data_IF_161747159738
#
_entry.id   IF_161747159738
#
_cell.length_a   1.000
_cell.length_b   1.000
_cell.length_c   1.000
_cell.angle_alpha   90.00
_cell.angle_beta   90.00
_cell.angle_gamma   90.00
#
_symmetry.space_group_name_H-M   'P 1'
#
loop_
_entity.id
_entity.type
_entity.pdbx_description
1 polymer ?
#
# COMPACT_ATOMS: atom_id res chain seq x y z
N UNK A 1 33.22 -24.42 -11.53
CA UNK A 1 33.43 -23.76 -12.10
C UNK A 1 32.46 -22.60 -11.42
N UNK A 2 32.07 -21.84 -11.01
CA UNK A 2 31.55 -20.64 -10.55
C UNK A 2 31.22 -19.95 -11.75
N UNK A 3 30.02 -20.20 -12.58
CA UNK A 3 29.19 -18.90 -12.95
C UNK A 3 28.89 -17.46 -12.92
N UNK A 4 30.49 -16.80 -12.83
CA UNK A 4 29.76 -15.65 -12.87
C UNK A 4 28.47 -15.01 -13.38
N UNK A 5 27.73 -14.40 -12.94
CA UNK A 5 25.87 -13.53 -12.98
C UNK A 5 26.52 -12.30 -13.92
N UNK A 6 26.17 -12.53 -15.14
CA UNK A 6 25.81 -10.98 -15.76
C UNK A 6 25.37 -9.98 -15.13
N UNK A 7 26.05 -8.89 -14.59
CA UNK A 7 25.70 -7.67 -14.06
C UNK A 7 25.09 -6.43 -15.55
N UNK A 8 23.98 -5.65 -15.50
CA UNK A 8 23.65 -4.68 -16.64
C UNK A 8 23.51 -3.31 -15.50
N UNK A 9 24.31 -2.29 -16.21
CA UNK A 9 24.27 -1.10 -15.50
C UNK A 9 22.85 -0.57 -16.32
N UNK A 10 22.95 0.52 -15.67
CA UNK A 10 21.64 0.96 -15.94
C UNK A 10 21.15 1.45 -17.43
N UNK A 11 22.60 2.19 -17.82
CA UNK A 11 23.13 2.91 -18.90
C UNK A 11 22.92 1.58 -20.07
N UNK A 12 23.38 0.87 -19.61
CA UNK A 12 23.44 -0.64 -21.14
C UNK A 12 22.23 -0.69 -21.05
N UNK A 13 20.83 -1.29 -20.26
CA UNK A 13 20.28 -1.23 -20.18
C UNK A 13 19.15 -0.32 -21.10
N UNK A 14 19.18 1.03 -21.42
CA UNK A 14 19.22 1.84 -22.14
C UNK A 14 19.31 2.43 -23.48
N UNK A 15 20.74 1.60 -23.56
CA UNK A 15 20.93 1.75 -24.78
C UNK A 15 20.62 0.11 -25.63
N UNK A 16 20.26 -0.78 -24.66
CA UNK A 16 19.67 -2.18 -25.36
C UNK A 16 18.48 -1.65 -26.45
N UNK A 17 17.54 -0.88 -24.99
CA UNK A 17 15.96 -0.44 -25.39
C UNK A 17 16.09 0.70 -26.67
N UNK A 18 16.94 1.53 -26.97
CA UNK A 18 17.10 2.15 -28.08
C UNK A 18 17.83 1.91 -29.36
N UNK A 19 18.93 0.74 -29.19
CA UNK A 19 19.17 0.24 -30.44
C UNK A 19 18.21 -1.13 -30.97
N UNK A 20 17.19 -1.33 -30.47
CA UNK A 20 15.70 -2.47 -30.69
C UNK A 20 15.11 -1.07 -31.28
N UNK A 21 14.99 -0.21 -31.48
CA UNK A 21 14.08 0.54 -32.10
C UNK A 21 14.73 0.94 -33.10
N UNK A 22 16.07 1.35 -33.45
CA UNK A 22 16.75 1.55 -34.56
C UNK A 22 16.91 0.02 -35.65
N UNK A 23 17.46 -0.60 -35.08
CA UNK A 23 17.92 -2.60 -35.68
C UNK A 23 16.64 -3.44 -35.97
N UNK A 24 15.84 -3.17 -34.61
CA UNK A 24 15.44 -4.57 -34.01
C UNK A 24 15.08 -5.33 -33.29
N UNK A 25 14.36 -5.88 -32.74
CA UNK A 25 14.08 -6.64 -31.58
C UNK A 25 15.20 -8.13 -31.87
N UNK A 26 14.93 -9.39 -32.59
CA UNK A 26 15.89 -10.38 -33.07
C UNK A 26 17.03 -9.70 -32.83
N UNK A 27 17.72 -9.08 -34.29
CA UNK A 27 19.26 -8.91 -34.06
C UNK A 27 19.81 -8.54 -32.58
N UNK A 28 19.47 -7.64 -31.94
CA UNK A 28 19.79 -7.26 -31.15
C UNK A 28 19.29 -7.96 -29.52
N UNK A 29 18.74 -8.76 -29.50
CA UNK A 29 18.49 -9.94 -28.47
C UNK A 29 19.11 -10.81 -28.60
N UNK A 30 19.97 -11.43 -29.84
CA UNK A 30 20.95 -12.29 -30.77
C UNK A 30 22.46 -11.68 -30.16
N UNK A 31 22.50 -10.17 -30.65
CA UNK A 31 24.27 -9.60 -29.89
C UNK A 31 24.31 -9.90 -28.57
N UNK A 32 23.64 -9.65 -27.52
CA UNK A 32 23.32 -9.04 -26.12
C UNK A 32 22.77 -10.77 -25.21
N UNK A 33 22.51 -11.98 -26.00
CA UNK A 33 21.98 -12.58 -25.77
C UNK A 33 20.99 -13.04 -24.30
N UNK A 34 19.86 -11.59 -24.89
CA UNK A 34 19.21 -11.60 -24.15
C UNK A 34 17.71 -12.95 -24.32
N UNK A 35 17.44 -12.87 -23.47
CA UNK A 35 15.57 -13.09 -23.30
C UNK A 35 14.89 -12.04 -23.89
N UNK A 36 13.63 -12.90 -24.80
CA UNK A 36 13.01 -11.86 -25.08
C UNK A 36 11.86 -11.68 -23.72
N UNK A 37 11.56 -11.76 -23.05
CA UNK A 37 10.72 -11.75 -22.04
C UNK A 37 11.62 -10.80 -21.40
N UNK A 38 13.09 -11.02 -21.00
CA UNK A 38 13.69 -10.10 -20.20
C UNK A 38 13.38 -8.75 -20.82
N UNK A 39 13.64 -8.15 -22.25
CA UNK A 39 13.46 -7.04 -23.07
C UNK A 39 12.11 -6.67 -22.59
N UNK A 40 10.97 -7.02 -22.36
CA UNK A 40 9.28 -6.93 -22.49
C UNK A 40 9.36 -6.37 -20.85
N UNK A 41 10.19 -7.16 -20.02
CA UNK A 41 9.91 -6.64 -18.92
C UNK A 41 10.56 -5.25 -18.26
N UNK A 42 11.91 -5.06 -19.18
CA UNK A 42 12.42 -3.99 -19.05
C UNK A 42 11.71 -2.86 -19.89
N UNK A 43 11.69 -2.96 -20.75
CA UNK A 43 10.82 -1.85 -21.71
C UNK A 43 8.97 -1.38 -21.18
N UNK A 44 8.70 -2.63 -20.46
CA UNK A 44 7.23 -2.06 -19.36
C UNK A 44 7.85 -1.49 -18.33
N UNK A 45 8.92 -1.81 -17.57
CA UNK A 45 8.91 -1.06 -16.29
C UNK A 45 9.42 0.54 -16.83
N UNK A 46 10.60 0.37 -18.14
CA UNK A 46 10.83 1.71 -18.43
C UNK A 46 9.88 2.68 -19.23
N UNK A 47 8.56 2.32 -19.55
CA UNK A 47 7.39 3.09 -19.92
C UNK A 47 7.12 3.24 -18.71
N UNK A 48 6.56 2.97 -17.86
CA UNK A 48 5.95 2.92 -16.54
C UNK A 48 6.71 3.81 -15.15
N UNK A 49 7.68 3.92 -15.35
CA UNK A 49 8.88 4.81 -14.38
C UNK A 49 10.14 5.60 -14.89
N UNK A 50 10.15 5.34 -16.39
CA UNK A 50 11.39 6.30 -16.81
C UNK A 50 12.60 5.32 -16.55
N UNK A 51 13.52 6.39 -16.67
CA UNK A 51 15.12 5.54 -16.49
C UNK A 51 14.91 5.01 -14.78
N UNK A 52 14.26 5.20 -14.23
CA UNK A 52 14.31 4.66 -12.56
C UNK A 52 13.64 3.20 -12.25
N UNK A 53 12.71 3.08 -13.59
CA UNK A 53 12.30 1.95 -13.64
C UNK A 53 13.57 0.49 -13.80
N UNK A 54 14.33 0.90 -14.84
CA UNK A 54 15.63 0.52 -15.46
C UNK A 54 16.82 -0.15 -14.34
N UNK A 55 16.34 0.59 -12.76
CA UNK A 55 17.05 0.25 -11.60
C UNK A 55 16.79 -1.36 -10.85
N UNK A 56 17.52 -1.86 -9.99
CA UNK A 56 17.29 -2.92 -9.36
C UNK A 56 16.46 -2.18 -8.14
N UNK A 57 15.33 -2.06 -8.36
CA UNK A 57 14.38 -1.86 -7.59
C UNK A 57 13.95 -3.44 -6.92
N UNK A 58 14.52 -3.24 -5.66
CA UNK A 58 13.99 -4.26 -4.36
C UNK A 58 12.75 -3.31 -3.73
N UNK A 59 11.79 -4.11 -3.42
CA UNK A 59 10.47 -2.95 -2.20
C UNK A 59 11.66 -2.95 -1.27
N UNK A 60 12.07 -1.50 -1.17
CA UNK A 60 12.59 -1.22 0.52
C UNK A 60 11.44 -0.62 1.38
N UNK A 61 11.09 -1.59 1.97
CA UNK A 61 9.81 -1.65 2.84
C UNK A 61 11.02 -0.46 3.85
N UNK A 62 9.75 1.62 3.60
CA UNK A 62 10.60 2.57 4.39
C UNK A 62 10.70 1.75 5.85
N UNK A 63 11.75 1.67 6.62
CA UNK A 63 11.79 1.65 8.20
C UNK A 63 11.21 2.28 8.72
N UNK A 64 10.71 3.72 8.62
CA UNK A 64 9.25 4.22 9.13
C UNK A 64 7.90 3.35 9.25
N UNK A 65 7.73 3.63 7.69
CA UNK A 65 6.07 3.05 7.96
C UNK A 65 6.27 1.94 8.85
N UNK A 66 7.45 0.99 8.75
CA UNK A 66 7.13 -0.66 9.66
C UNK A 66 7.08 -0.15 10.97
N UNK A 67 7.98 0.64 11.21
CA UNK A 67 7.38 0.95 12.63
C UNK A 67 6.10 1.76 13.31
N UNK A 68 6.05 2.53 12.33
CA UNK A 68 4.27 3.38 12.38
C UNK A 68 3.50 1.78 12.29
N UNK A 69 3.53 1.12 11.33
CA UNK A 69 2.25 -0.03 11.51
C UNK A 69 2.70 -1.10 12.52
N UNK A 70 3.62 -0.91 13.35
CA UNK A 70 4.14 -2.09 14.59
C UNK A 70 3.11 -0.99 15.66
N UNK A 71 3.14 0.48 15.52
CA UNK A 71 2.91 1.00 16.17
C UNK A 71 1.43 1.07 16.50
N UNK A 72 0.72 1.24 15.11
CA UNK A 72 -0.57 0.53 15.25
C UNK A 72 -1.40 -0.11 15.26
N UNK A 73 -0.84 -1.39 14.96
CA UNK A 73 -0.74 -2.77 15.68
C UNK A 73 -1.25 -2.82 16.92
N UNK A 74 -0.35 -2.37 17.72
CA UNK A 74 -0.06 -2.25 19.44
C UNK A 74 -1.20 -1.51 20.26
N UNK A 75 -1.33 -0.39 19.33
CA UNK A 75 -2.32 0.52 19.83
C UNK A 75 -3.62 -0.10 19.47
N UNK A 76 -4.17 -0.84 18.42
CA UNK A 76 -5.16 -1.52 18.00
C UNK A 76 -5.78 -2.40 19.20
N UNK A 77 -4.62 -3.10 19.41
CA UNK A 77 -4.68 -4.44 20.39
C UNK A 77 -4.86 -3.84 21.98
N UNK A 78 -4.35 -3.01 22.24
CA UNK A 78 -4.47 -1.95 23.92
C UNK A 78 -6.26 -1.29 23.78
N UNK A 79 -6.46 -0.71 22.57
CA UNK A 79 -8.08 -0.14 22.39
C UNK A 79 -9.14 -1.28 22.27
N UNK A 80 -9.36 -2.87 21.77
CA UNK A 80 -9.70 -4.27 21.84
C UNK A 80 -9.69 -4.47 23.52
N UNK A 81 -8.74 -4.73 23.93
CA UNK A 81 -8.48 -5.07 25.40
C UNK A 81 -9.41 -4.22 26.49
N UNK A 82 -9.05 -2.51 26.36
CA UNK A 82 -10.21 -1.59 27.23
C UNK A 82 -11.29 -1.86 26.88
N UNK A 83 -11.51 -1.92 25.70
CA UNK A 83 -12.90 -1.86 25.53
C UNK A 83 -14.01 -3.06 25.64
N UNK A 84 -13.57 -4.22 25.32
CA UNK A 84 -14.15 -5.93 26.41
C UNK A 84 -13.81 -5.74 27.73
N UNK A 85 -12.87 -4.74 28.48
CA UNK A 85 -13.11 -4.46 30.04
C UNK A 85 -14.37 -3.51 30.40
N UNK A 86 -14.46 -2.64 29.59
CA UNK A 86 -15.27 -1.19 29.95
C UNK A 86 -16.90 -2.09 29.13
N UNK A 87 -16.84 -3.17 28.69
CA UNK A 87 -18.13 -4.14 28.30
C UNK A 87 -18.62 -4.44 29.07
N UNK A 88 -17.54 -5.60 29.46
CA UNK A 88 -17.45 -6.83 31.00
C UNK A 88 -18.24 -5.71 31.73
N UNK A 89 -17.41 -4.66 32.60
CA UNK A 89 -17.89 -3.59 33.68
C UNK A 89 -19.04 -3.02 33.20
N UNK A 90 -19.67 -2.60 32.25
CA UNK A 90 -21.30 -2.04 32.30
C UNK A 90 -21.91 -3.46 32.50
N UNK A 91 -22.08 -4.35 31.73
CA UNK A 91 -22.26 -6.11 31.86
C UNK A 91 -22.97 -6.11 33.67
N UNK A 92 -21.96 -6.06 34.36
CA UNK A 92 -22.00 -6.06 35.64
C UNK A 92 -22.80 -4.95 36.52
N UNK A 93 -22.29 -3.88 36.40
CA UNK A 93 -23.38 -2.62 36.79
C UNK A 93 -25.07 -2.83 36.52
N UNK A 94 -24.85 -3.27 35.02
CA UNK A 94 -26.61 -3.21 34.78
C UNK A 94 -27.38 -4.33 35.57
N UNK A 95 -26.12 -5.28 36.28
CA UNK A 95 -26.95 -6.58 36.94
C UNK A 95 -27.23 -5.57 38.47
N UNK A 96 -26.24 -5.19 38.79
CA UNK A 96 -26.46 -4.64 40.57
C UNK A 96 -27.18 -3.49 40.74
N UNK A 97 -27.87 -3.06 39.42
CA UNK A 97 -28.94 -2.15 39.49
C UNK A 97 -28.68 -0.39 39.64
N UNK A 98 -27.16 -0.65 40.12
CA UNK A 98 -26.58 0.52 39.68
C UNK A 98 -26.25 1.56 38.95
N UNK A 99 -27.61 2.36 38.40
CA UNK A 99 -27.77 3.25 37.14
C UNK A 99 -26.92 4.45 37.88
N UNK A 100 -26.04 4.32 37.02
CA UNK A 100 -24.74 5.99 37.32
C UNK A 100 -25.20 6.59 36.27
N UNK A 101 -25.56 7.81 36.12
CA UNK A 101 -26.39 8.40 35.24
C UNK A 101 -25.62 8.66 34.05
N UNK A 102 -25.93 8.16 33.01
CA UNK A 102 -25.34 9.14 31.14
C UNK A 102 -24.32 10.03 31.26
N UNK A 103 -23.02 9.26 31.46
CA UNK A 103 -21.69 10.32 31.11
C UNK A 103 -21.77 11.19 29.49
N UNK A 104 -22.33 12.19 29.50
CA UNK A 104 -22.01 12.91 28.26
C UNK A 104 -21.28 12.88 27.21
N UNK A 105 -20.00 11.99 27.28
CA UNK A 105 -18.97 12.07 26.35
C UNK A 105 -19.13 10.83 25.52
N UNK A 106 -20.13 9.88 25.36
CA UNK A 106 -20.23 9.39 24.46
C UNK A 106 -20.70 9.77 22.52
N UNK A 107 -21.06 10.70 22.71
CA UNK A 107 -21.46 11.39 21.89
C UNK A 107 -20.74 11.71 20.41
N UNK A 108 -18.86 11.09 20.60
CA UNK A 108 -18.50 11.70 19.92
C UNK A 108 -17.93 10.65 18.59
N UNK A 109 -18.44 9.08 18.84
CA UNK A 109 -18.51 7.83 18.18
C UNK A 109 -19.30 7.63 17.55
N UNK A 110 -20.91 8.43 16.91
CA UNK A 110 -21.16 8.05 15.77
C UNK A 110 -21.39 9.24 14.42
N UNK A 111 -20.24 8.84 13.76
CA UNK A 111 -20.61 9.45 12.57
C UNK A 111 -22.28 9.12 11.76
N UNK A 112 -23.07 9.31 12.18
CA UNK A 112 -24.71 9.37 10.72
C UNK A 112 -23.89 9.22 9.54
N UNK A 113 -23.67 7.94 8.75
CA UNK A 113 -23.72 8.15 7.41
C UNK A 113 -25.44 7.86 7.34
N UNK A 114 -26.11 8.67 5.96
CA UNK A 114 -27.02 8.75 5.54
C UNK A 114 -28.05 9.39 5.92
N UNK A 115 -28.80 10.49 5.60
CA UNK A 115 -30.01 10.58 5.40
C UNK A 115 -30.16 11.99 4.69
N UNK A 116 -29.48 11.96 3.20
CA UNK A 116 -30.16 12.78 2.46
C UNK A 116 -31.55 12.49 2.05
N UNK A 117 -32.59 13.20 2.41
CA UNK A 117 -33.86 13.22 2.05
C UNK A 117 -34.01 14.57 1.38
N UNK A 118 -34.20 14.81 0.53
CA UNK A 118 -35.06 15.88 -0.34
C UNK A 118 -35.10 17.29 0.15
N UNK A 119 -34.00 18.02 0.01
CA UNK A 119 -34.49 19.42 -0.16
C UNK A 119 -35.46 19.86 -1.24
N UNK A 120 -36.99 19.58 -0.96
CA UNK A 120 -38.07 20.07 -2.42
C UNK A 120 -37.46 22.07 -2.19
N UNK A 121 -37.41 22.20 -3.19
CA UNK A 121 -37.73 23.71 -3.38
C UNK A 121 -39.21 23.86 -3.77
N UNK A 122 -39.73 24.64 -2.97
CA UNK A 122 -41.00 25.33 -3.62
C UNK A 122 -40.94 27.10 -2.55
N UNK A 123 -40.84 27.80 -2.93
CA UNK A 123 -40.61 29.52 -2.95
C UNK A 123 -42.11 29.39 -3.30
N UNK A 124 -43.20 30.44 -2.34
CA UNK A 124 -44.02 30.98 -2.92
C UNK A 124 -42.94 32.64 -2.78
#
# INVERSE_FOLDING_TARGET
>A
MTRERRQWSKDQKLQIIQEIEVNGLQPTLRKYHLSQSLFYKRKRRFNEQGMTGLDAQYPKVDPEKRKMEQEIKRLRELVGELSLELWFKDELLKKTGLKTGCHASDRVIRRPVARCEAIKMERY
#
